data_IF_937207695299
#
_entry.id   IF_937207695299
#
_cell.length_a   1.000
_cell.length_b   1.000
_cell.length_c   1.000
_cell.angle_alpha   90.00
_cell.angle_beta   90.00
_cell.angle_gamma   90.00
#
_symmetry.space_group_name_H-M   'P 1'
#
loop_
_entity.id
_entity.type
_entity.pdbx_description
1 polymer ?
#
# COMPACT_ATOMS: atom_id res chain seq x y z
N UNK A 1 -22.38 14.03 -3.63
CA UNK A 1 -21.69 13.74 -2.54
C UNK A 1 -21.68 11.91 -2.85
N UNK A 2 -22.95 11.30 -3.02
CA UNK A 2 -22.37 9.86 -3.71
C UNK A 2 -21.43 9.73 -4.34
N UNK A 3 -21.08 10.22 -5.78
CA UNK A 3 -20.45 10.54 -7.03
C UNK A 3 -18.91 10.69 -6.39
N UNK A 4 -18.52 11.17 -5.00
CA UNK A 4 -17.49 11.11 -4.44
C UNK A 4 -17.19 10.08 -3.57
N UNK A 5 -18.19 9.62 -2.80
CA UNK A 5 -17.72 8.77 -1.99
C UNK A 5 -17.81 7.09 -2.47
N UNK A 6 -18.36 6.79 -3.49
CA UNK A 6 -17.88 5.97 -5.20
C UNK A 6 -17.05 5.85 -5.34
N UNK A 7 -15.82 7.33 -5.85
CA UNK A 7 -15.40 7.18 -6.13
C UNK A 7 -13.87 6.68 -5.21
N UNK A 8 -14.07 7.26 -3.96
CA UNK A 8 -12.83 6.82 -2.90
C UNK A 8 -12.78 5.41 -2.70
N UNK A 9 -14.22 4.80 -2.55
CA UNK A 9 -14.41 3.59 -2.72
C UNK A 9 -13.96 1.96 -3.89
N UNK A 10 -14.17 3.04 -4.69
CA UNK A 10 -13.27 2.35 -5.89
C UNK A 10 -11.62 2.63 -6.00
N UNK A 11 -11.17 3.70 -5.90
CA UNK A 11 -10.17 4.21 -5.81
C UNK A 11 -9.04 2.91 -4.65
N UNK A 12 -9.95 2.96 -3.54
CA UNK A 12 -9.26 1.64 -2.56
C UNK A 12 -9.21 0.57 -3.28
N UNK A 13 -10.61 0.15 -3.55
CA UNK A 13 -10.50 -1.24 -4.68
C UNK A 13 -9.49 -1.42 -4.85
N UNK A 14 -9.39 -0.49 -5.60
CA UNK A 14 -8.21 -0.82 -7.04
C UNK A 14 -6.69 -0.81 -6.71
N UNK A 15 -6.50 0.04 -5.38
CA UNK A 15 -5.25 0.13 -4.71
C UNK A 15 -4.92 -1.64 -3.95
N UNK A 16 -6.09 -1.81 -3.24
CA UNK A 16 -6.05 -2.97 -2.55
C UNK A 16 -5.89 -3.99 -3.53
N UNK A 17 -6.53 -4.08 -4.63
CA UNK A 17 -6.47 -5.41 -5.44
C UNK A 17 -5.51 -5.02 -6.44
N UNK A 18 -4.64 -4.33 -6.94
CA UNK A 18 -3.09 -3.94 -7.38
C UNK A 18 -2.19 -4.53 -6.27
N UNK A 19 -2.49 -4.12 -5.39
CA UNK A 19 -1.41 -4.84 -3.86
C UNK A 19 -1.08 -6.07 -3.93
N UNK A 20 -2.36 -6.90 -3.93
CA UNK A 20 -2.79 -7.98 -3.83
C UNK A 20 -2.07 -9.00 -5.13
N UNK A 21 -2.28 -8.70 -6.05
CA UNK A 21 -1.87 -9.36 -7.59
C UNK A 21 -0.49 -8.72 -7.11
N UNK A 22 0.41 -7.68 -7.44
CA UNK A 22 1.47 -7.61 -7.00
C UNK A 22 2.63 -8.31 -6.35
N UNK A 23 2.03 -8.13 -4.99
CA UNK A 23 2.91 -8.62 -3.92
C UNK A 23 2.69 -10.04 -4.12
N UNK A 24 1.54 -11.00 -4.64
CA UNK A 24 1.20 -12.59 -4.71
C UNK A 24 2.31 -12.65 -5.85
N UNK A 25 2.55 -12.04 -6.89
CA UNK A 25 3.62 -12.46 -8.28
C UNK A 25 5.08 -12.25 -7.97
N UNK A 26 4.78 -11.09 -6.78
CA UNK A 26 6.40 -11.00 -6.42
C UNK A 26 6.88 -11.76 -5.49
N UNK A 27 6.27 -12.08 -4.07
CA UNK A 27 6.34 -13.42 -3.22
C UNK A 27 6.42 -14.94 -4.49
N UNK A 28 5.57 -15.26 -5.20
CA UNK A 28 5.72 -16.63 -5.55
C UNK A 28 7.31 -16.39 -6.47
N UNK A 29 7.70 -15.07 -7.41
CA UNK A 29 9.05 -15.12 -8.10
C UNK A 29 10.29 -15.30 -7.03
N UNK A 30 10.53 -14.85 -5.42
CA UNK A 30 11.39 -14.54 -5.31
C UNK A 30 11.40 -15.41 -3.49
N UNK A 31 10.27 -15.85 -3.75
CA UNK A 31 9.93 -17.06 -2.48
C UNK A 31 10.01 -16.07 -0.73
N UNK A 32 10.62 -17.48 -0.01
CA UNK A 32 10.08 -17.28 1.14
C UNK A 32 11.83 -16.44 1.62
N UNK A 33 12.88 -16.93 0.72
CA UNK A 33 13.90 -16.31 1.10
C UNK A 33 14.40 -15.08 0.14
N UNK A 34 13.24 -14.38 -1.02
CA UNK A 34 13.85 -12.86 -1.21
C UNK A 34 12.79 -12.13 -0.10
N UNK A 35 11.89 -12.66 0.08
CA UNK A 35 10.89 -11.82 1.34
C UNK A 35 11.69 -11.59 2.51
N UNK A 36 12.30 -12.44 3.50
CA UNK A 36 12.80 -12.64 4.61
C UNK A 36 13.81 -12.72 4.77
N UNK A 37 15.19 -12.14 5.98
CA UNK A 37 16.28 -12.74 5.96
C UNK A 37 16.65 -14.17 6.18
N UNK A 38 17.81 -14.66 5.90
CA UNK A 38 17.61 -15.75 6.61
C UNK A 38 17.61 -16.16 8.53
N UNK A 39 17.03 -17.21 8.37
CA UNK A 39 16.57 -17.89 9.36
C UNK A 39 15.67 -16.47 10.53
N UNK A 40 15.45 -15.70 10.14
CA UNK A 40 14.48 -14.75 10.47
C UNK A 40 13.51 -14.41 9.66
N UNK A 41 12.23 -13.98 10.54
CA UNK A 41 11.08 -13.04 9.96
C UNK A 41 11.02 -12.06 9.71
N UNK A 42 12.13 -11.09 10.15
CA UNK A 42 12.61 -9.65 9.40
C UNK A 42 12.42 -9.88 8.11
N UNK A 43 11.76 -9.08 7.01
CA UNK A 43 11.84 -8.49 5.80
C UNK A 43 12.81 -8.19 5.28
N UNK A 44 13.37 -8.62 4.39
CA UNK A 44 14.72 -8.40 3.59
C UNK A 44 14.82 -7.57 3.14
N UNK A 45 15.83 -6.31 3.12
CA UNK A 45 16.31 -5.40 2.38
C UNK A 45 15.44 -5.18 1.15
N UNK A 46 15.80 -6.06 0.16
CA UNK A 46 14.95 -6.37 -1.55
C UNK A 46 13.43 -6.02 -1.39
N UNK A 47 12.63 -7.29 0.07
CA UNK A 47 11.06 -6.78 -0.14
C UNK A 47 10.93 -5.67 0.46
N UNK A 48 11.51 -5.16 1.38
CA UNK A 48 10.84 -3.63 1.89
C UNK A 48 11.11 -2.65 0.37
N UNK A 49 12.35 -2.89 -0.04
CA UNK A 49 12.33 -1.45 -1.69
C UNK A 49 11.58 -1.78 -2.15
N UNK A 50 11.37 -2.90 -2.44
CA UNK A 50 10.11 -3.63 -3.61
C UNK A 50 8.58 -3.17 -3.02
N UNK A 51 8.25 -3.34 -1.50
CA UNK A 51 7.23 -2.83 -1.16
C UNK A 51 7.03 -1.47 -1.46
N UNK A 52 8.09 -0.28 -1.29
CA UNK A 52 7.82 0.83 -1.16
C UNK A 52 7.38 0.95 -2.89
N UNK A 53 7.58 0.52 -3.29
CA UNK A 53 8.01 0.82 -5.38
C UNK A 53 6.60 0.77 -5.21
N UNK A 54 6.11 -0.67 -5.23
CA UNK A 54 4.71 -1.29 -5.24
C UNK A 54 3.53 -0.66 -4.10
N UNK A 55 3.87 0.09 -3.64
CA UNK A 55 2.77 0.98 -2.54
C UNK A 55 2.51 2.08 -3.23
N UNK A 56 3.75 2.86 -3.56
CA UNK A 56 3.46 4.08 -4.17
C UNK A 56 2.87 4.18 -5.51
N UNK A 57 3.00 2.93 -6.66
CA UNK A 57 2.48 2.33 -7.63
C UNK A 57 1.03 2.36 -7.21
N UNK A 58 0.51 1.17 -6.49
CA UNK A 58 -0.78 0.89 -6.21
C UNK A 58 -1.49 2.41 -5.52
N UNK A 59 -0.91 3.16 -4.94
CA UNK A 59 -1.54 4.35 -4.79
C UNK A 59 -1.83 5.24 -5.83
N UNK A 60 -1.02 5.57 -6.60
CA UNK A 60 -0.71 5.96 -7.68
C UNK A 60 -2.47 5.89 -8.36
N UNK A 61 -2.74 4.24 -8.60
CA UNK A 61 -3.37 3.90 -9.36
C UNK A 61 -4.91 4.19 -8.72
N UNK A 62 -4.74 3.72 -6.73
CA UNK A 62 -5.88 4.13 -6.94
C UNK A 62 -6.47 5.51 -6.71
N UNK A 63 -5.60 6.74 -6.46
CA UNK A 63 -5.75 8.48 -7.30
C UNK A 63 -6.06 8.03 -8.26
N UNK A 64 -5.70 7.57 -9.68
CA UNK A 64 -6.24 7.38 -10.94
C UNK A 64 -7.68 6.89 -11.10
N UNK A 65 -8.36 6.04 -10.13
CA UNK A 65 -9.46 5.44 -10.25
C UNK A 65 -10.52 6.32 -9.83
N UNK A 66 -10.34 6.89 -8.22
CA UNK A 66 -10.80 7.72 -7.69
C UNK A 66 -11.16 8.41 -8.36
N UNK A 67 -10.03 9.55 -9.01
CA UNK A 67 -10.74 10.95 -9.89
C UNK A 67 -11.79 10.21 -11.45
N UNK A 68 -11.46 9.30 -11.88
CA UNK A 68 -12.20 9.11 -12.93
C UNK A 68 -13.21 8.71 -12.60
N UNK A 69 -13.40 7.32 -11.17
CA UNK A 69 -15.11 7.30 -11.04
C UNK A 69 -16.20 8.47 -10.46
N UNK A 70 -14.88 8.94 -9.84
CA UNK A 70 -16.22 10.17 -9.38
C UNK A 70 -16.07 11.74 -10.13
N UNK A 71 -15.43 11.47 -11.15
CA UNK A 71 -15.21 13.17 -11.94
C UNK A 71 -14.64 14.32 -10.81
N UNK A 72 -14.23 13.99 -9.46
CA UNK A 72 -13.92 15.32 -8.65
C UNK A 72 -13.01 14.90 -8.28
N UNK A 73 -11.90 16.07 -7.80
CA UNK A 73 -10.18 15.44 -6.76
C UNK A 73 -11.03 15.69 -5.92
N UNK A 74 -11.66 16.18 -5.21
CA UNK A 74 -12.35 15.77 -3.70
C UNK A 74 -12.53 14.17 -3.45
N UNK A 75 -12.88 13.52 -4.51
CA UNK A 75 -12.58 11.49 -3.58
C UNK A 75 -10.95 11.46 -3.97
N UNK A 76 -10.17 11.82 -4.69
CA UNK A 76 -9.05 11.62 -3.92
C UNK A 76 -8.14 12.22 -2.83
N UNK A 77 -8.88 13.54 -1.95
CA UNK A 77 -8.79 13.56 -0.73
C UNK A 77 -9.21 13.00 0.06
N UNK A 78 -10.22 12.43 0.33
CA UNK A 78 -11.22 11.29 0.80
C UNK A 78 -10.49 10.23 0.75
N UNK A 79 -9.87 9.71 -0.64
CA UNK A 79 -9.31 8.43 -0.06
C UNK A 79 -7.16 8.65 0.41
N UNK A 80 -6.87 9.86 0.90
CA UNK A 80 -5.77 10.15 1.11
C UNK A 80 -5.92 9.89 2.60
N UNK A 81 -7.08 10.60 3.22
CA UNK A 81 -7.55 10.48 4.13
C UNK A 81 -7.52 9.28 5.00
N UNK A 82 -8.58 8.38 3.93
CA UNK A 82 -8.30 7.02 4.53
C UNK A 82 -7.05 5.88 4.41
N UNK A 83 -6.06 6.33 3.69
CA UNK A 83 -4.83 5.97 3.63
C UNK A 83 -4.24 6.62 4.53
N UNK A 84 -4.78 7.52 5.14
CA UNK A 84 -3.43 8.22 6.25
C UNK A 84 -4.42 7.50 7.68
N UNK A 85 -5.60 7.40 7.41
CA UNK A 85 -6.53 7.01 9.20
C UNK A 85 -6.25 5.12 9.06
N UNK A 86 -6.23 4.60 8.16
CA UNK A 86 -5.86 2.81 7.97
C UNK A 86 -4.61 2.40 7.88
N UNK A 87 -3.31 3.12 7.56
CA UNK A 87 -2.12 3.10 8.02
C UNK A 87 -1.91 3.36 8.99
N UNK A 88 -2.40 5.09 9.58
CA UNK A 88 -1.48 4.88 11.01
C UNK A 88 -2.37 3.46 12.01
N UNK A 89 -3.27 3.40 11.94
CA UNK A 89 -3.95 1.56 12.50
C UNK A 89 -2.96 0.60 12.62
N UNK A 90 -2.45 0.66 10.83
CA UNK A 90 -1.59 -0.43 10.62
C UNK A 90 -0.07 -0.39 11.46
N UNK A 91 0.37 1.04 11.31
CA UNK A 91 1.44 1.14 11.83
C UNK A 91 1.63 0.67 13.46
N UNK A 92 0.56 1.10 14.07
CA UNK A 92 0.21 1.05 15.50
C UNK A 92 0.39 -0.70 15.87
N UNK A 93 -0.49 -1.37 14.93
CA UNK A 93 -0.49 -2.83 14.93
C UNK A 93 1.10 -3.27 15.11
N UNK A 94 1.59 -2.73 14.07
CA UNK A 94 3.35 -2.71 13.88
C UNK A 94 3.92 -2.79 15.46
N UNK A 95 3.30 -1.56 15.41
CA UNK A 95 4.43 -1.18 16.93
C UNK A 95 4.11 -2.03 18.20
N UNK A 96 2.70 -2.34 18.16
CA UNK A 96 2.32 -3.64 19.02
C UNK A 96 3.31 -4.96 19.45
N UNK A 97 2.99 -5.02 17.94
CA UNK A 97 3.75 -6.54 17.66
C UNK A 97 5.15 -6.21 17.69
N UNK A 98 5.80 -5.18 17.61
CA UNK A 98 7.11 -5.52 17.93
C UNK A 98 7.81 -5.37 19.66
N UNK A 99 6.42 -5.06 20.41
CA UNK A 99 6.72 -4.89 21.80
C UNK A 99 6.30 -6.45 22.62
N UNK A 100 6.14 -7.24 21.78
CA UNK A 100 5.59 -8.82 22.21
C UNK A 100 7.00 -9.66 22.40
N UNK A 101 7.96 -9.11 22.05
CA UNK A 101 9.31 -9.65 21.82
C UNK A 101 9.50 -10.53 20.22
N UNK A 102 10.77 -10.83 20.40
CA UNK A 102 11.55 -11.30 19.18
C UNK A 102 10.47 -12.68 18.61
N UNK A 103 10.34 -12.64 17.45
CA UNK A 103 9.47 -13.61 16.91
C UNK A 103 10.44 -14.96 17.28
N UNK A 104 9.83 -16.19 16.83
CA UNK A 104 10.49 -17.31 17.00
C UNK A 104 11.91 -17.74 16.11
N UNK A 105 12.84 -18.45 15.75
CA UNK A 105 13.41 -18.55 14.31
C UNK A 105 13.02 -19.06 13.54
N UNK A 106 12.93 -18.56 12.11
CA UNK A 106 12.40 -18.95 10.82
C UNK A 106 13.17 -20.33 10.46
N UNK A 107 12.18 -21.37 10.53
CA UNK A 107 12.62 -23.02 9.83
C UNK A 107 12.81 -22.87 8.45
N UNK A 108 13.44 -23.44 7.47
CA UNK A 108 13.51 -23.54 6.30
C UNK A 108 12.63 -23.64 5.45
N UNK A 109 11.55 -24.82 5.78
CA UNK A 109 10.14 -24.66 5.30
C UNK A 109 8.95 -24.90 5.88
N UNK A 110 8.59 -22.68 5.82
CA UNK A 110 7.44 -22.30 6.16
C UNK A 110 6.44 -22.31 5.26
N UNK A 111 5.41 -22.38 5.50
CA UNK A 111 4.33 -22.12 5.16
C UNK A 111 3.53 -20.44 4.88
N UNK A 112 3.51 -20.23 3.70
CA UNK A 112 3.52 -18.74 3.65
C UNK A 112 2.08 -18.21 5.01
N UNK A 113 1.11 -18.77 5.04
CA UNK A 113 0.23 -18.47 6.10
C UNK A 113 1.37 -18.14 7.51
N UNK A 114 2.15 -19.20 7.75
CA UNK A 114 2.92 -18.89 9.11
C UNK A 114 3.82 -17.71 9.03
N UNK A 115 4.28 -17.65 7.89
CA UNK A 115 5.63 -16.39 7.13
C UNK A 115 4.49 -15.52 7.59
N UNK A 116 3.77 -15.17 7.37
CA UNK A 116 2.78 -13.66 7.34
C UNK A 116 2.42 -13.37 8.72
N UNK A 117 2.12 -14.41 9.52
CA UNK A 117 1.88 -14.40 10.89
C UNK A 117 2.93 -14.12 11.51
N UNK A 118 4.22 -14.31 11.38
CA UNK A 118 5.60 -14.00 12.15
C UNK A 118 6.43 -12.85 11.59
N UNK A 119 5.53 -12.36 11.00
CA UNK A 119 6.61 -11.17 9.84
C UNK A 119 6.85 -9.89 10.29
N UNK A 120 7.57 -9.45 10.76
CA UNK A 120 8.41 -8.38 11.24
C UNK A 120 8.98 -7.36 10.60
N UNK A 121 8.03 -6.13 10.50
CA UNK A 121 8.30 -4.95 9.49
C UNK A 121 8.86 -4.26 10.30
N UNK A 122 10.13 -3.21 10.32
CA UNK A 122 10.78 -2.17 10.99
C UNK A 122 9.73 -0.71 11.06
N UNK A 123 9.77 -0.47 12.17
CA UNK A 123 8.70 0.50 12.75
C UNK A 123 8.63 1.89 11.73
N UNK A 124 9.37 2.35 11.31
CA UNK A 124 10.13 3.56 10.60
C UNK A 124 9.11 3.30 9.19
N UNK A 125 9.26 2.06 8.79
CA UNK A 125 9.10 1.77 6.98
C UNK A 125 7.02 1.86 7.55
N UNK A 126 6.59 1.40 8.59
CA UNK A 126 5.22 1.05 8.87
C UNK A 126 4.84 2.67 9.13
N UNK A 127 5.58 3.33 9.21
CA UNK A 127 4.90 4.73 9.60
C UNK A 127 5.23 5.70 8.84
N UNK A 128 6.04 4.99 7.89
CA UNK A 128 6.53 5.86 6.79
C UNK A 128 5.31 5.86 5.25
N UNK A 129 4.72 4.42 5.03
CA UNK A 129 3.83 3.95 4.30
C UNK A 129 2.55 4.95 4.05
N UNK A 130 1.78 5.25 5.14
CA UNK A 130 0.95 6.08 4.89
C UNK A 130 1.23 7.49 3.88
N UNK A 131 2.18 8.44 4.41
CA UNK A 131 2.42 9.38 3.85
C UNK A 131 3.20 9.05 2.41
N UNK A 132 3.73 7.57 1.77
CA UNK A 132 4.12 7.41 0.56
C UNK A 132 2.55 7.19 -0.17
N UNK A 133 1.72 6.64 0.56
CA UNK A 133 0.25 6.43 0.13
C UNK A 133 -0.10 7.62 -0.34
N UNK A 134 -0.38 8.44 0.56
CA UNK A 134 -1.03 9.38 0.68
C UNK A 134 -0.27 10.47 -0.57
N UNK A 135 0.95 10.58 -0.74
CA UNK A 135 1.81 11.14 -2.13
C UNK A 135 1.24 10.38 -3.01
N UNK A 136 1.38 9.14 -3.15
CA UNK A 136 0.85 8.41 -4.58
C UNK A 136 -0.11 8.71 -5.14
N UNK A 137 -1.27 8.59 -3.83
CA UNK A 137 -2.96 8.79 -4.26
C UNK A 137 -3.01 10.04 -5.07
N UNK A 138 -1.77 11.61 -4.53
CA UNK A 138 -2.17 12.98 -4.91
C UNK A 138 -1.65 12.67 -6.77
N UNK A 139 -0.24 12.10 -6.37
CA UNK A 139 0.33 11.87 -7.74
C UNK A 139 -0.69 11.76 -8.86
N UNK A 140 -1.25 10.69 -8.47
CA UNK A 140 -2.07 9.87 -9.70
C UNK A 140 -3.81 10.61 -10.01
N UNK A 141 -3.63 11.46 -8.66
CA UNK A 141 -5.03 12.05 -9.13
C UNK A 141 -4.97 13.52 -9.87
N UNK A 142 -3.72 14.02 -9.79
CA UNK A 142 -3.04 15.11 -10.66
C UNK A 142 -3.23 14.61 -12.19
N UNK A 143 -2.55 13.27 -12.64
CA UNK A 143 -2.36 13.08 -14.10
C UNK A 143 -3.33 12.82 -14.97
N UNK A 144 -4.55 12.77 -14.42
CA UNK A 144 -5.74 12.80 -14.39
C UNK A 144 -6.62 14.34 -14.30
N UNK A 145 -6.52 15.04 -13.60
CA UNK A 145 -6.81 16.16 -13.15
C UNK A 145 -6.61 16.92 -14.67
N UNK A 146 -5.08 16.75 -14.82
CA UNK A 146 -4.56 17.77 -16.02
C UNK A 146 -5.12 17.46 -17.11
N UNK A 147 -5.75 16.41 -17.72
CA UNK A 147 -6.66 15.94 -18.62
C UNK A 147 -8.31 16.23 -18.87
N UNK A 148 -8.79 16.93 -17.72
CA UNK A 148 -10.05 17.07 -17.55
C UNK A 148 -10.03 19.05 -17.54
N UNK A 149 -9.08 19.32 -17.67
CA UNK A 149 -9.37 21.34 -18.14
C UNK A 149 -9.89 21.21 -19.33
N UNK A 150 -11.37 21.70 -19.26
CA UNK A 150 -11.61 22.53 -20.54
C UNK A 150 -10.25 23.52 -21.23
N UNK A 151 -10.38 23.25 -22.49
CA UNK A 151 -9.17 24.43 -23.46
C UNK A 151 -10.33 25.65 -23.25
N UNK A 152 -9.36 26.77 -23.65
CA UNK A 152 -9.78 28.03 -23.29
C UNK A 152 -10.87 28.49 -25.00
N UNK A 153 -11.29 27.26 -25.21
CA UNK A 153 -11.92 27.39 -26.72
C UNK A 153 -13.10 26.98 -26.63
N UNK A 154 -13.88 26.39 -25.56
CA UNK A 154 -14.77 25.54 -25.63
C UNK A 154 -15.86 26.54 -24.73
#
# INVERSE_FOLDING_TARGET
>A
MLRSILGVVAGYLALVFFMFVVFTLLYLALGVDGAYKPGSYEVSGLWLGLSIIVGFAAATVGGVVAVLASGKQQAAIGLVGAVLVLGALGAMGVAQQNREGPPPAREADVSIADAMQNSRQPLWVAILNPFIGAVGVMTGAQLVARRQRPTPHD
#
